data_IF_559632024518
#
_entry.id   IF_559632024518
#
_cell.length_a   1.000
_cell.length_b   1.000
_cell.length_c   1.000
_cell.angle_alpha   90.00
_cell.angle_beta   90.00
_cell.angle_gamma   90.00
#
_symmetry.space_group_name_H-M   'P 1'
#
loop_
_entity.id
_entity.type
_entity.pdbx_description
1 polymer ?
#
# COMPACT_ATOMS: atom_id res chain seq x y z
N UNK A 1 15.49 -34.58 -75.66
CA UNK A 1 16.30 -35.00 -75.04
C UNK A 1 17.01 -33.95 -74.11
N UNK A 2 17.21 -33.61 -72.62
CA UNK A 2 16.58 -34.72 -71.75
C UNK A 2 16.40 -32.82 -70.64
N UNK A 3 15.51 -32.70 -69.98
CA UNK A 3 15.80 -31.98 -68.33
C UNK A 3 16.57 -30.99 -68.00
N UNK A 4 16.40 -29.88 -68.88
CA UNK A 4 17.37 -28.97 -67.96
C UNK A 4 16.82 -27.14 -68.34
N UNK A 5 15.40 -27.07 -68.41
CA UNK A 5 15.14 -25.67 -68.07
C UNK A 5 13.65 -26.03 -67.02
N UNK A 6 13.47 -25.91 -65.63
CA UNK A 6 12.42 -25.67 -65.31
C UNK A 6 13.26 -25.58 -63.32
N UNK A 7 14.27 -25.23 -63.05
CA UNK A 7 14.32 -25.27 -61.78
C UNK A 7 15.07 -23.61 -61.38
N UNK A 8 15.31 -22.92 -61.47
CA UNK A 8 14.98 -21.31 -61.49
C UNK A 8 14.22 -20.54 -61.17
N UNK A 9 12.86 -20.93 -61.53
CA UNK A 9 11.50 -19.95 -61.05
C UNK A 9 10.58 -20.19 -59.62
N UNK A 10 11.30 -21.29 -58.97
CA UNK A 10 10.49 -21.61 -58.04
C UNK A 10 12.08 -21.79 -56.90
N UNK A 11 12.31 -20.51 -56.35
CA UNK A 11 13.42 -20.46 -55.62
C UNK A 11 12.72 -18.68 -55.08
N UNK A 12 12.26 -18.58 -56.50
CA UNK A 12 12.10 -16.47 -55.69
C UNK A 12 10.94 -16.62 -55.08
N UNK A 13 10.14 -17.19 -54.93
CA UNK A 13 8.85 -16.75 -54.24
C UNK A 13 8.72 -17.13 -52.72
N UNK A 14 9.61 -18.28 -52.14
CA UNK A 14 10.26 -18.63 -50.75
C UNK A 14 10.42 -17.48 -49.54
N UNK A 15 11.14 -16.38 -50.41
CA UNK A 15 11.49 -15.13 -49.54
C UNK A 15 10.76 -13.86 -49.03
N UNK A 16 9.97 -14.28 -49.51
CA UNK A 16 8.62 -13.07 -49.16
C UNK A 16 7.61 -13.12 -48.31
N UNK A 17 7.90 -14.22 -47.50
CA UNK A 17 6.79 -14.22 -46.50
C UNK A 17 7.79 -14.75 -44.95
N UNK A 18 8.92 -14.02 -44.78
CA UNK A 18 9.15 -13.68 -43.63
C UNK A 18 8.29 -12.80 -42.88
N UNK A 19 7.09 -13.04 -42.56
CA UNK A 19 6.36 -12.38 -41.28
C UNK A 19 6.99 -12.07 -40.50
N UNK A 20 7.98 -10.73 -40.48
CA UNK A 20 8.24 -9.85 -39.30
C UNK A 20 6.84 -10.36 -38.77
N UNK A 21 6.57 -10.98 -38.04
CA UNK A 21 5.87 -11.35 -36.38
C UNK A 21 6.74 -10.35 -35.61
N UNK A 22 6.71 -8.79 -36.00
CA UNK A 22 7.02 -8.73 -34.50
C UNK A 22 6.26 -8.81 -33.75
N UNK A 23 6.57 -9.69 -32.79
CA UNK A 23 6.37 -9.93 -31.43
C UNK A 23 6.78 -8.66 -30.76
N UNK A 24 6.09 -7.93 -30.63
CA UNK A 24 5.33 -6.75 -29.43
C UNK A 24 5.00 -7.61 -28.62
N UNK A 25 6.44 -7.99 -28.04
CA UNK A 25 6.58 -8.31 -26.32
C UNK A 25 5.74 -6.85 -25.75
N UNK A 26 4.72 -7.56 -25.58
CA UNK A 26 3.48 -6.60 -24.41
C UNK A 26 4.09 -7.01 -23.31
N UNK A 27 5.46 -6.51 -23.10
CA UNK A 27 6.01 -6.60 -21.81
C UNK A 27 5.03 -6.45 -20.68
N UNK A 28 4.25 -7.15 -20.10
CA UNK A 28 3.18 -7.23 -19.17
C UNK A 28 3.59 -6.57 -18.53
N UNK A 29 2.71 -5.16 -18.10
CA UNK A 29 3.13 -4.48 -17.16
C UNK A 29 3.27 -4.93 -15.64
N UNK A 30 4.17 -5.07 -15.17
CA UNK A 30 4.33 -5.31 -13.53
C UNK A 30 3.13 -4.74 -12.51
N UNK A 31 2.13 -5.67 -12.26
CA UNK A 31 1.11 -4.97 -11.54
C UNK A 31 1.41 -4.64 -10.28
N UNK A 32 0.10 -3.98 -9.55
CA UNK A 32 0.57 -3.05 -8.35
C UNK A 32 -0.97 -3.43 -7.76
N UNK A 33 -1.32 -4.72 -7.83
CA UNK A 33 -2.69 -5.20 -7.47
C UNK A 33 -3.31 -4.71 -6.06
N UNK A 34 -2.81 -4.28 -4.77
CA UNK A 34 -2.80 -4.57 -3.86
C UNK A 34 -2.07 -3.09 -2.92
N UNK A 35 -2.50 -2.56 -1.60
CA UNK A 35 -1.98 -1.82 -1.10
C UNK A 35 -0.25 -2.12 -0.93
N UNK A 36 0.65 -1.45 -0.73
CA UNK A 36 2.08 -1.39 -1.09
C UNK A 36 2.75 -2.92 -2.06
N UNK A 37 2.10 -2.99 -3.15
CA UNK A 37 2.24 -3.77 -4.14
C UNK A 37 2.13 -5.43 -4.02
N UNK A 38 2.67 -5.95 -5.02
CA UNK A 38 2.52 -7.80 -5.22
C UNK A 38 2.06 -8.07 -3.61
N UNK A 39 3.44 -7.81 -3.01
CA UNK A 39 3.74 -8.69 -1.45
C UNK A 39 3.36 -8.05 -1.06
N UNK A 40 3.01 -7.11 -0.54
CA UNK A 40 2.42 -5.96 0.24
C UNK A 40 3.09 -5.01 1.57
N UNK A 41 4.26 -5.46 1.06
CA UNK A 41 5.54 -5.06 1.88
C UNK A 41 6.05 -3.62 1.24
N UNK A 42 5.77 -3.31 0.08
CA UNK A 42 6.65 -2.11 -0.39
C UNK A 42 7.77 -2.41 -1.12
N UNK A 43 8.22 -3.59 -1.53
CA UNK A 43 9.49 -4.22 -2.37
C UNK A 43 8.87 -4.43 -3.91
N UNK A 44 9.99 -3.83 -4.48
CA UNK A 44 10.07 -4.24 -6.19
C UNK A 44 11.50 -5.38 -6.05
N UNK A 45 11.68 -5.72 -7.05
CA UNK A 45 12.68 -6.47 -7.67
C UNK A 45 13.86 -5.33 -7.95
N UNK A 46 12.90 -4.48 -8.80
CA UNK A 46 13.67 -3.33 -10.01
C UNK A 46 13.25 -1.99 -10.19
N UNK A 47 13.53 -0.83 -9.37
CA UNK A 47 12.84 0.32 -9.90
C UNK A 47 13.43 1.32 -11.05
N UNK A 48 12.22 0.76 -12.31
CA UNK A 48 12.47 1.47 -13.85
C UNK A 48 12.14 3.14 -13.75
N UNK A 49 11.55 3.83 -12.85
CA UNK A 49 10.65 4.65 -13.02
C UNK A 49 12.43 6.07 -12.45
N UNK A 50 12.32 6.98 -13.10
CA UNK A 50 12.92 8.24 -12.38
C UNK A 50 13.34 8.24 -11.42
N UNK A 51 14.72 8.65 -11.06
CA UNK A 51 15.18 9.00 -9.76
C UNK A 51 14.82 10.67 -9.33
N UNK A 52 14.50 11.32 -10.66
CA UNK A 52 15.07 12.58 -10.46
C UNK A 52 13.43 13.10 -11.41
N UNK A 53 12.51 14.06 -10.89
CA UNK A 53 11.09 14.67 -11.04
C UNK A 53 10.95 15.76 -10.27
N UNK A 54 9.96 16.59 -10.91
CA UNK A 54 9.48 17.56 -10.45
C UNK A 54 8.21 18.15 -11.01
N UNK A 55 7.53 18.96 -10.72
CA UNK A 55 6.00 19.46 -12.08
C UNK A 55 6.79 19.54 -13.60
N UNK A 56 8.33 19.96 -13.59
CA UNK A 56 8.73 20.23 -15.18
C UNK A 56 9.63 19.21 -15.18
N UNK A 57 9.97 18.44 -15.04
CA UNK A 57 10.54 17.38 -15.15
C UNK A 57 9.93 15.72 -14.74
N UNK A 58 9.70 14.71 -15.67
CA UNK A 58 9.62 13.28 -15.85
C UNK A 58 8.03 13.29 -15.26
N UNK A 59 7.37 14.42 -15.15
CA UNK A 59 6.08 14.44 -14.85
C UNK A 59 5.12 14.08 -15.80
N UNK A 60 5.02 12.41 -16.34
CA UNK A 60 3.72 12.76 -17.76
C UNK A 60 2.58 12.69 -17.46
N UNK A 61 1.55 12.80 -16.51
CA UNK A 61 0.55 13.20 -16.30
C UNK A 61 0.18 13.39 -15.45
N UNK A 62 -0.94 14.78 -14.79
CA UNK A 62 -1.46 14.47 -13.17
C UNK A 62 -3.33 14.68 -13.77
N UNK A 63 -3.82 14.08 -12.84
CA UNK A 63 -5.00 14.22 -12.83
C UNK A 63 -5.45 14.50 -12.03
N UNK A 64 -7.20 16.01 -11.89
CA UNK A 64 -7.45 15.97 -10.94
C UNK A 64 -8.65 14.93 -10.18
N UNK A 65 -8.60 14.79 -9.09
CA UNK A 65 -9.31 13.93 -7.66
C UNK A 65 -10.31 14.76 -7.19
N UNK A 66 -11.60 14.32 -7.32
CA UNK A 66 -13.04 15.13 -6.54
C UNK A 66 -12.91 14.39 -5.77
N UNK A 67 -13.15 14.76 -4.15
CA UNK A 67 -13.43 14.54 -2.64
C UNK A 67 -12.24 14.29 -1.99
N UNK A 68 -12.06 14.26 -1.05
CA UNK A 68 -11.31 13.27 -0.15
C UNK A 68 -10.83 11.76 -0.20
N UNK A 69 -9.68 11.68 -0.08
CA UNK A 69 -8.95 10.32 0.37
C UNK A 69 -7.94 9.67 0.34
N UNK A 70 -7.54 8.85 1.14
CA UNK A 70 -5.85 8.01 1.54
C UNK A 70 -5.63 6.89 0.67
N UNK A 71 -7.15 6.43 0.31
CA UNK A 71 -6.62 5.15 -0.40
C UNK A 71 -5.05 5.18 -1.71
N UNK A 72 -4.08 4.12 -1.18
CA UNK A 72 -2.88 4.13 -2.42
C UNK A 72 -3.26 3.43 -3.54
N UNK A 73 -3.28 3.85 -4.76
CA UNK A 73 -3.63 3.71 -6.18
C UNK A 73 -3.01 2.13 -6.71
N UNK A 74 -3.46 1.12 -6.63
CA UNK A 74 -3.23 -0.15 -7.69
C UNK A 74 -3.35 0.35 -9.07
N UNK A 75 -2.75 -0.73 -9.50
CA UNK A 75 -2.44 -1.17 -11.22
C UNK A 75 -2.86 -2.18 -11.22
N UNK A 76 -3.33 -2.56 -12.64
CA UNK A 76 -3.84 -3.56 -13.14
C UNK A 76 -3.80 -3.64 -14.53
N UNK A 77 -2.79 -3.96 -15.17
CA UNK A 77 -1.96 -3.49 -16.73
C UNK A 77 -2.71 -1.99 -16.82
N UNK A 78 -3.13 -1.67 -17.70
CA UNK A 78 -3.41 -0.28 -18.21
C UNK A 78 -4.41 0.64 -17.33
N UNK A 79 -5.22 -0.31 -16.17
CA UNK A 79 -6.00 0.48 -15.36
C UNK A 79 -5.25 0.42 -14.02
N UNK A 80 -5.53 2.69 -14.00
CA UNK A 80 -5.02 2.49 -12.17
C UNK A 80 -6.32 2.58 -11.36
N UNK A 81 -6.64 2.22 -10.01
CA UNK A 81 -7.60 1.89 -9.07
C UNK A 81 -7.31 3.09 -8.44
N UNK A 82 -8.40 3.94 -7.42
CA UNK A 82 -8.63 4.32 -6.15
C UNK A 82 -9.90 4.86 -5.96
N UNK A 83 -10.19 5.19 -4.48
CA UNK A 83 -11.33 5.04 -3.88
C UNK A 83 -11.34 6.85 -3.44
N UNK A 84 -12.30 7.47 -3.33
CA UNK A 84 -12.95 8.84 -2.73
C UNK A 84 -14.13 8.88 -2.00
N UNK A 85 -13.70 10.20 -1.68
CA UNK A 85 -15.85 10.23 -0.87
C UNK A 85 -16.18 12.09 -0.62
N UNK A 86 -16.92 11.80 -1.85
CA UNK A 86 -17.15 13.23 -2.33
C UNK A 86 -18.41 13.87 -1.78
N UNK A 87 -18.17 15.15 -1.22
CA UNK A 87 -19.56 16.07 -0.52
C UNK A 87 -19.85 16.91 -1.45
N UNK A 88 -20.30 18.32 -0.99
CA UNK A 88 -21.21 19.03 -1.56
C UNK A 88 -19.86 20.23 -1.94
N UNK A 89 -18.89 20.12 -0.81
CA UNK A 89 -18.20 21.07 -0.83
C UNK A 89 -17.04 20.69 -1.97
N UNK A 90 -16.41 19.66 -1.84
CA UNK A 90 -15.69 18.79 -2.54
C UNK A 90 -14.19 19.24 -1.30
N UNK A 91 -14.53 18.73 0.09
CA UNK A 91 -13.90 18.87 1.07
C UNK A 91 -12.89 17.66 1.07
N UNK A 92 -11.01 18.69 1.59
CA UNK A 92 -10.16 17.94 1.16
C UNK A 92 -9.47 17.71 2.73
N UNK A 93 -8.64 16.69 3.38
CA UNK A 93 -8.04 16.68 4.17
C UNK A 93 -6.96 17.60 4.54
N UNK A 94 -6.76 18.12 5.70
CA UNK A 94 -5.11 18.64 6.50
C UNK A 94 -3.87 18.23 6.38
N UNK A 95 -2.84 18.90 6.15
CA UNK A 95 -1.80 18.12 6.52
C UNK A 95 -1.53 18.48 8.14
N UNK A 96 0.15 17.85 8.60
CA UNK A 96 -0.09 18.57 9.83
C UNK A 96 0.29 19.81 10.04
N UNK A 97 1.68 20.09 9.06
CA UNK A 97 2.01 21.21 8.79
C UNK A 97 1.26 22.36 8.42
N UNK A 98 -0.21 22.28 7.86
CA UNK A 98 -1.14 23.17 7.44
C UNK A 98 -2.05 23.82 8.25
N UNK A 99 -1.80 23.09 9.80
CA UNK A 99 -2.68 23.71 10.93
C UNK A 99 -3.65 23.26 11.42
N UNK A 100 -3.39 21.79 11.72
CA UNK A 100 -4.71 20.86 12.28
C UNK A 100 -4.23 21.74 14.10
N UNK A 101 -4.69 22.59 14.51
CA UNK A 101 -5.24 23.57 15.51
C UNK A 101 -6.27 23.07 16.42
N UNK A 102 -6.87 22.05 16.56
CA UNK A 102 -8.13 21.27 17.01
C UNK A 102 -7.65 19.56 15.97
N UNK A 103 -7.55 18.74 17.07
CA UNK A 103 -7.25 17.37 16.98
C UNK A 103 -8.57 16.63 16.52
N UNK A 104 -9.48 17.09 17.01
CA UNK A 104 -11.08 16.61 16.77
C UNK A 104 -11.37 17.17 15.32
N UNK A 105 -12.44 16.26 14.39
CA UNK A 105 -12.79 17.23 13.87
C UNK A 105 -14.24 17.09 13.64
N UNK A 106 -15.04 17.71 12.82
CA UNK A 106 -16.55 18.18 13.35
C UNK A 106 -17.29 16.53 12.47
N UNK A 107 -18.65 16.31 13.52
CA UNK A 107 -19.54 15.13 12.43
C UNK A 107 -20.03 15.84 11.13
N UNK A 108 -19.70 15.04 10.12
CA UNK A 108 -20.35 15.38 8.86
C UNK A 108 -21.80 15.87 8.90
N UNK A 109 -22.75 16.94 8.53
CA UNK A 109 -23.83 16.74 8.35
C UNK A 109 -24.11 16.68 7.07
N UNK A 110 -24.00 16.13 6.05
CA UNK A 110 -24.29 15.58 4.95
C UNK A 110 -23.28 14.81 4.23
N UNK A 111 -24.52 13.72 3.41
CA UNK A 111 -23.71 12.65 2.62
C UNK A 111 -22.62 12.61 1.76
N UNK A 112 -21.79 11.80 1.74
CA UNK A 112 -20.36 11.52 0.92
C UNK A 112 -20.90 10.57 0.11
N UNK A 113 -20.66 11.18 -1.47
CA UNK A 113 -20.60 10.02 -2.68
C UNK A 113 -19.31 9.53 -2.14
N UNK A 114 -19.31 7.61 -2.29
CA UNK A 114 -18.67 6.59 -1.91
C UNK A 114 -17.73 6.12 -3.39
N UNK A 115 -16.77 6.73 -4.00
CA UNK A 115 -16.39 6.65 -5.19
C UNK A 115 -15.58 5.34 -5.31
N UNK A 116 -15.37 4.25 -6.31
CA UNK A 116 -14.42 3.81 -6.85
C UNK A 116 -14.27 4.45 -8.56
N UNK A 117 -12.73 4.83 -8.79
CA UNK A 117 -12.41 5.63 -10.05
C UNK A 117 -11.52 4.50 -10.62
N UNK A 118 -11.89 4.56 -12.17
CA UNK A 118 -10.79 3.79 -12.94
C UNK A 118 -10.26 4.94 -13.83
N UNK A 119 -8.89 5.22 -13.56
CA UNK A 119 -7.92 5.68 -14.70
C UNK A 119 -7.06 5.00 -15.60
N UNK A 120 -6.87 5.45 -16.59
CA UNK A 120 -5.82 5.08 -17.53
C UNK A 120 -4.50 5.41 -17.61
N UNK A 121 -3.70 4.18 -16.89
CA UNK A 121 -2.36 4.78 -16.92
C UNK A 121 -1.33 5.20 -17.58
N UNK A 122 -2.18 5.58 -19.12
CA UNK A 122 -0.74 5.94 -20.05
C UNK A 122 -1.16 7.74 -20.14
N UNK A 123 -2.04 8.21 -19.89
CA UNK A 123 -2.37 9.37 -19.94
C UNK A 123 -3.36 10.17 -18.75
N UNK A 124 -3.79 9.17 -17.54
CA UNK A 124 -4.97 9.45 -16.66
C UNK A 124 -6.13 10.12 -17.09
N UNK A 125 -6.69 9.59 -17.74
CA UNK A 125 -7.79 10.00 -18.42
C UNK A 125 -8.73 9.09 -17.31
N UNK A 126 -10.00 9.42 -17.24
CA UNK A 126 -11.31 9.31 -16.37
C UNK A 126 -11.66 7.92 -17.79
N UNK A 127 -11.19 6.73 -17.28
CA UNK A 127 -12.55 5.21 -17.84
C UNK A 127 -13.76 5.64 -17.15
N UNK A 128 -14.04 5.54 -16.32
CA UNK A 128 -15.15 5.35 -15.24
C UNK A 128 -14.84 5.78 -14.34
N UNK A 129 -16.11 6.21 -13.46
CA UNK A 129 -16.11 6.39 -11.80
C UNK A 129 -17.72 5.43 -11.25
N UNK A 130 -17.18 4.98 -10.48
CA UNK A 130 -18.60 4.03 -10.20
C UNK A 130 -18.68 4.55 -8.43
N UNK A 131 -20.10 5.28 -8.19
CA UNK A 131 -20.50 5.50 -6.54
C UNK A 131 -20.90 4.00 -6.41
N UNK A 132 -20.31 3.43 -5.27
CA UNK A 132 -20.90 2.46 -4.48
C UNK A 132 -21.94 2.74 -3.33
N UNK A 133 -21.50 3.74 -3.09
CA UNK A 133 -23.42 4.20 -2.15
C UNK A 133 -23.53 5.61 -1.63
N UNK A 134 -23.60 6.60 -1.20
CA UNK A 134 -24.10 7.58 -1.07
C UNK A 134 -24.43 7.73 0.74
N UNK A 135 -23.59 8.26 1.23
CA UNK A 135 -24.03 8.04 2.74
C UNK A 135 -23.32 8.81 3.81
N UNK A 136 -24.13 9.45 4.73
CA UNK A 136 -23.48 10.06 5.83
C UNK A 136 -22.89 9.37 6.89
N UNK A 137 -21.74 9.45 7.03
CA UNK A 137 -20.95 8.69 8.32
C UNK A 137 -21.19 9.18 9.22
N UNK A 138 -21.71 8.11 10.22
CA UNK A 138 -22.10 8.21 11.80
C UNK A 138 -20.80 8.62 12.23
N UNK A 139 -19.61 8.91 12.33
CA UNK A 139 -18.84 9.36 13.59
C UNK A 139 -18.11 10.47 12.68
N UNK A 140 -17.47 11.72 13.62
CA UNK A 140 -16.51 12.39 13.48
C UNK A 140 -14.76 11.60 12.81
N UNK A 141 -14.01 12.05 12.02
CA UNK A 141 -12.77 11.89 11.72
C UNK A 141 -11.43 12.80 12.37
N UNK A 142 -10.35 12.48 12.31
CA UNK A 142 -9.63 13.63 12.52
C UNK A 142 -9.38 14.49 11.16
N UNK A 143 -9.27 16.41 11.39
CA UNK A 143 -9.07 16.75 10.10
C UNK A 143 -8.03 16.22 8.78
N UNK A 144 -7.27 15.85 9.25
CA UNK A 144 -5.99 14.82 8.38
C UNK A 144 -6.19 13.59 8.32
N UNK A 145 -7.27 12.86 8.00
CA UNK A 145 -7.89 11.29 7.85
C UNK A 145 -8.99 11.71 6.84
N UNK A 146 -9.51 10.90 6.43
CA UNK A 146 -10.68 11.20 5.05
C UNK A 146 -11.46 9.87 5.68
N UNK A 147 -12.95 10.21 4.63
CA UNK A 147 -13.27 8.68 4.71
C UNK A 147 -13.47 7.97 3.66
N UNK A 148 -12.28 7.77 2.98
CA UNK A 148 -12.05 6.94 1.98
C UNK A 148 -10.55 6.96 1.95
N UNK A 149 -10.32 5.80 2.91
CA UNK A 149 -8.67 5.84 3.39
C UNK A 149 -8.01 4.51 2.84
N UNK A 150 -8.90 3.71 2.83
CA UNK A 150 -8.20 2.21 3.03
C UNK A 150 -8.27 1.52 1.16
N UNK A 151 -7.07 1.32 0.65
CA UNK A 151 -6.54 0.89 -0.49
C UNK A 151 -7.72 -0.14 -1.47
N UNK A 152 -8.26 -0.24 -2.34
CA UNK A 152 -8.64 -0.98 -3.00
C UNK A 152 -7.67 -2.34 -3.38
N UNK A 153 -8.08 -3.82 -3.44
CA UNK A 153 -7.39 -5.02 -3.98
C UNK A 153 -8.34 -5.32 -5.24
N UNK A 154 -7.34 -5.88 -6.46
CA UNK A 154 -7.71 -6.96 -7.36
C UNK A 154 -7.61 -8.71 -7.56
N UNK A 155 -8.06 -8.94 -7.85
CA UNK A 155 -8.04 -10.61 -8.32
C UNK A 155 -7.13 -11.13 -9.56
N UNK A 156 -7.85 -9.34 -10.31
CA UNK A 156 -7.14 -10.09 -11.72
C UNK A 156 -8.90 -9.90 -12.75
N UNK A 157 -9.96 -9.87 -11.90
CA UNK A 157 -11.52 -10.02 -12.44
C UNK A 157 -12.07 -8.82 -12.06
N UNK A 158 -12.37 -8.90 -10.66
CA UNK A 158 -12.84 -7.61 -10.02
C UNK A 158 -11.71 -6.56 -9.11
N UNK A 159 -12.19 -5.57 -8.90
CA UNK A 159 -12.00 -4.69 -7.78
C UNK A 159 -12.57 -4.89 -6.50
N UNK A 160 -11.83 -4.72 -5.38
CA UNK A 160 -12.71 -4.97 -4.52
C UNK A 160 -12.28 -3.02 -3.60
N UNK A 161 -13.33 -2.65 -3.09
CA UNK A 161 -13.28 -1.47 -2.23
C UNK A 161 -13.99 -1.81 -1.17
N UNK A 162 -13.18 -1.19 0.40
CA UNK A 162 -13.60 -1.08 1.75
C UNK A 162 -13.80 0.15 1.89
N UNK A 163 -14.78 0.76 2.09
CA UNK A 163 -15.02 2.50 3.52
C UNK A 163 -15.34 1.96 4.83
N UNK A 164 -14.46 2.33 5.78
CA UNK A 164 -14.34 1.47 6.66
C UNK A 164 -15.78 2.50 7.39
N UNK A 165 -15.05 3.61 7.51
CA UNK A 165 -15.72 4.97 7.71
C UNK A 165 -17.78 4.50 7.92
N UNK A 166 -17.99 4.23 6.76
CA UNK A 166 -19.71 3.43 6.18
C UNK A 166 -19.93 2.01 6.43
N UNK A 167 -18.73 0.98 6.95
CA UNK A 167 -18.99 -0.01 7.17
C UNK A 167 -18.99 -1.04 5.35
N UNK A 168 -18.73 -0.36 4.32
CA UNK A 168 -19.14 -0.66 2.87
C UNK A 168 -17.92 -1.65 2.42
N UNK A 169 -18.39 -2.86 1.81
CA UNK A 169 -17.33 -3.45 1.01
C UNK A 169 -18.00 -3.48 -0.19
N UNK A 170 -17.78 -3.39 -1.10
CA UNK A 170 -18.34 -3.90 -3.05
C UNK A 170 -17.35 -4.36 -3.45
N UNK A 171 -17.35 -5.32 -4.59
CA UNK A 171 -17.02 -5.90 -5.72
C UNK A 171 -17.49 -4.71 -6.92
N UNK A 172 -16.90 -4.39 -7.80
CA UNK A 172 -16.44 -4.01 -9.24
C UNK A 172 -16.19 -4.80 -10.48
N UNK A 173 -16.60 -5.10 -11.45
CA UNK A 173 -15.51 -5.37 -12.37
C UNK A 173 -14.82 -4.51 -12.96
N UNK A 174 -14.23 -4.70 -14.00
CA UNK A 174 -13.41 -3.60 -15.20
C UNK A 174 -14.28 -2.84 -16.01
N UNK A 175 -15.21 -3.30 -16.48
CA UNK A 175 -16.37 -2.21 -17.19
C UNK A 175 -16.89 -1.06 -16.15
N UNK A 176 -16.59 -1.25 -14.52
CA UNK A 176 -17.34 -0.42 -13.64
C UNK A 176 -18.57 -0.86 -12.61
N UNK A 177 -18.98 -1.73 -13.27
CA UNK A 177 -20.49 -2.54 -12.47
C UNK A 177 -20.13 -2.88 -11.00
N UNK A 178 -21.16 -2.89 -10.61
CA UNK A 178 -21.03 -3.52 -9.33
C UNK A 178 -21.77 -4.63 -9.78
N UNK A 179 -21.12 -5.74 -8.64
CA UNK A 179 -21.03 -7.09 -8.89
C UNK A 179 -21.92 -7.34 -7.54
N UNK A 180 -21.32 -6.86 -6.49
CA UNK A 180 -21.83 -6.99 -4.73
C UNK A 180 -21.46 -5.67 -4.15
N UNK A 181 -22.20 -5.56 -3.20
CA UNK A 181 -21.78 -5.17 -2.05
C UNK A 181 -22.35 -5.71 -0.85
N UNK A 182 -21.56 -5.40 0.47
CA UNK A 182 -22.22 -5.97 1.86
C UNK A 182 -21.86 -5.16 2.99
N UNK A 183 -22.80 -4.67 3.66
CA UNK A 183 -22.21 -4.38 5.51
C UNK A 183 -21.95 -4.79 6.08
N UNK A 184 -20.28 -4.32 6.53
CA UNK A 184 -19.72 -5.25 8.12
C UNK A 184 -19.70 -4.07 8.77
N UNK A 185 -20.40 -3.09 9.02
CA UNK A 185 -20.50 -2.06 10.36
C UNK A 185 -19.19 -1.19 9.84
N UNK A 186 -19.94 -0.06 11.06
CA UNK A 186 -19.24 1.16 10.99
C UNK A 186 -18.89 1.71 12.70
N UNK A 187 -18.11 2.07 12.64
CA UNK A 187 -17.59 1.93 14.19
C UNK A 187 -16.70 3.15 14.46
N UNK A 188 -16.87 3.77 16.22
CA UNK A 188 -15.89 4.49 16.43
C UNK A 188 -14.47 3.86 16.59
N UNK A 189 -13.08 5.46 16.35
CA UNK A 189 -11.69 4.69 15.80
C UNK A 189 -11.23 5.85 17.43
N UNK A 190 -10.25 5.22 17.65
CA UNK A 190 -9.33 5.51 18.62
C UNK A 190 -9.11 7.29 18.25
N UNK A 191 -9.17 7.86 19.94
CA UNK A 191 -9.21 9.44 19.41
C UNK A 191 -9.92 10.12 18.37
N UNK A 192 -10.76 9.12 18.11
CA UNK A 192 -11.53 9.64 16.61
C UNK A 192 -11.00 10.13 15.13
N UNK A 193 -9.48 9.40 15.09
CA UNK A 193 -8.60 9.19 13.98
C UNK A 193 -9.30 9.11 13.01
N UNK A 194 -10.49 8.15 13.03
CA UNK A 194 -11.31 7.56 11.08
C UNK A 194 -10.33 6.36 11.48
N UNK A 195 -10.40 5.55 10.06
CA UNK A 195 -10.27 3.90 9.85
C UNK A 195 -8.60 4.70 8.85
N UNK A 196 -8.45 3.32 8.70
CA UNK A 196 -7.02 2.74 7.36
C UNK A 196 -6.74 1.78 7.23
N UNK A 197 -6.81 0.65 7.96
CA UNK A 197 -6.10 -0.93 7.45
C UNK A 197 -7.17 -1.30 6.07
N UNK A 198 -6.45 -1.01 5.12
CA UNK A 198 -6.85 -1.77 3.88
C UNK A 198 -6.92 -3.40 3.51
N UNK A 199 -7.78 -3.49 2.54
CA UNK A 199 -7.90 -4.59 2.04
C UNK A 199 -6.40 -5.65 1.68
N UNK A 200 -6.77 -7.30 1.66
CA UNK A 200 -5.71 -8.23 1.50
C UNK A 200 -6.40 -9.29 0.92
N UNK A 201 -5.90 -9.84 -0.14
CA UNK A 201 -6.77 -11.16 -0.72
C UNK A 201 -5.93 -12.51 -0.89
N UNK A 202 -6.28 -13.28 -0.60
CA UNK A 202 -5.94 -14.72 -1.47
C UNK A 202 -6.86 -15.89 -1.11
N UNK A 203 -6.43 -16.60 -2.45
CA UNK A 203 -6.98 -18.16 -2.64
C UNK A 203 -8.67 -17.56 -2.51
N UNK A 204 -9.24 -17.11 -3.43
CA UNK A 204 -10.93 -17.21 -3.05
C UNK A 204 -11.46 -16.00 -2.07
N UNK A 205 -10.17 -15.74 -0.95
CA UNK A 205 -10.87 -14.60 0.07
C UNK A 205 -10.31 -13.37 0.19
N UNK A 206 -11.42 -12.57 0.84
CA UNK A 206 -11.28 -10.85 0.74
C UNK A 206 -11.10 -10.88 2.30
N UNK A 207 -9.58 -10.51 3.48
CA UNK A 207 -9.46 -10.09 4.41
C UNK A 207 -9.51 -8.46 5.00
N UNK A 208 -9.93 -8.90 5.81
CA UNK A 208 -10.59 -7.35 6.33
C UNK A 208 -10.10 -7.27 7.97
N UNK A 209 -9.37 -6.31 8.64
CA UNK A 209 -9.05 -6.14 9.67
C UNK A 209 -10.03 -5.10 9.94
N UNK A 210 -11.07 -4.73 11.07
CA UNK A 210 -11.67 -3.67 11.52
C UNK A 210 -11.44 -3.84 13.35
N UNK A 211 -10.34 -3.11 13.44
CA UNK A 211 -9.78 -2.55 14.81
C UNK A 211 -10.43 -1.55 14.79
N UNK A 212 -11.15 -1.40 15.85
CA UNK A 212 -12.02 -0.33 16.30
C UNK A 212 -12.06 -0.07 18.07
N UNK A 213 -13.00 0.80 18.55
CA UNK A 213 -13.22 1.47 20.20
C UNK A 213 -14.27 0.54 20.89
N UNK A 214 -15.01 -0.61 20.03
CA UNK A 214 -16.40 -0.68 20.55
C UNK A 214 -16.64 -2.63 19.76
N UNK A 215 -16.32 -3.18 18.85
CA UNK A 215 -16.15 -4.32 18.79
C UNK A 215 -15.32 -4.89 17.03
N UNK A 216 -14.27 -5.22 18.05
CA UNK A 216 -13.20 -5.19 16.72
C UNK A 216 -13.11 -6.99 16.18
N UNK A 217 -12.88 -6.90 15.11
CA UNK A 217 -12.65 -8.26 14.08
C UNK A 217 -12.02 -8.20 13.29
N UNK A 218 -11.65 -10.01 12.71
CA UNK A 218 -10.95 -9.62 11.07
C UNK A 218 -12.37 -10.81 11.04
N UNK A 219 -12.26 -10.54 9.84
CA UNK A 219 -13.05 -11.13 9.04
C UNK A 219 -12.86 -11.53 7.20
N UNK A 220 -13.09 -12.61 7.22
CA UNK A 220 -13.33 -12.97 5.52
C UNK A 220 -13.96 -13.22 4.63
N UNK A 221 -14.15 -12.59 3.61
CA UNK A 221 -15.33 -13.21 2.43
C UNK A 221 -14.64 -13.54 1.27
N UNK A 222 -15.82 -14.54 0.91
CA UNK A 222 -15.88 -14.69 -0.47
C UNK A 222 -15.90 -13.88 -0.91
N UNK A 223 -14.90 -13.60 -2.19
CA UNK A 223 -14.36 -12.57 -3.68
C UNK A 223 -15.74 -13.05 -4.39
N UNK A 224 -16.06 -14.09 -4.57
CA UNK A 224 -17.19 -14.57 -5.60
C UNK A 224 -19.01 -13.71 -5.38
N UNK A 225 -19.10 -13.17 -3.87
CA UNK A 225 -20.32 -13.08 -3.82
C UNK A 225 -20.69 -12.29 -2.47
N UNK A 226 -19.15 -11.98 -1.83
CA UNK A 226 -19.32 -11.33 -1.07
C UNK A 226 -19.94 -11.52 0.43
N UNK A 227 -20.07 -12.98 0.70
CA UNK A 227 -20.92 -13.63 1.76
C UNK A 227 -19.37 -13.72 3.04
N UNK A 228 -19.61 -13.45 4.41
CA UNK A 228 -18.94 -14.63 5.29
C UNK A 228 -18.59 -15.58 5.42
N UNK A 229 -17.04 -16.09 5.10
CA UNK A 229 -16.39 -17.18 5.32
C UNK A 229 -16.33 -17.58 6.51
N UNK A 230 -16.06 -16.62 7.29
CA UNK A 230 -15.42 -16.53 8.61
C UNK A 230 -15.26 -15.04 9.27
N UNK A 231 -15.72 -15.42 10.89
CA UNK A 231 -15.56 -14.13 11.50
C UNK A 231 -14.58 -14.32 12.40
N UNK A 232 -13.66 -13.61 13.09
CA UNK A 232 -13.09 -13.86 14.34
C UNK A 232 -13.05 -12.30 15.41
N UNK A 233 -13.45 -12.74 16.42
CA UNK A 233 -13.53 -11.48 17.14
C UNK A 233 -12.44 -11.04 17.75
N UNK A 234 -11.73 -9.47 18.28
CA UNK A 234 -10.75 -9.34 18.63
C UNK A 234 -10.99 -8.41 20.11
N UNK A 235 -9.66 -8.67 20.96
CA UNK A 235 -9.79 -7.97 22.13
C UNK A 235 -8.86 -6.58 21.69
N UNK A 236 -8.37 -6.62 20.65
CA UNK A 236 -7.73 -5.35 20.05
C UNK A 236 -8.38 -4.17 20.23
N UNK A 237 -7.85 -2.81 20.41
CA UNK A 237 -8.54 -1.81 20.64
C UNK A 237 -8.12 -1.44 18.78
N UNK A 238 -8.53 -0.19 18.50
CA UNK A 238 -8.15 0.62 17.56
C UNK A 238 -6.68 0.20 16.58
N UNK A 239 -6.57 -0.21 15.38
CA UNK A 239 -5.73 0.02 14.80
C UNK A 239 -5.36 0.35 13.40
N UNK A 240 -4.66 0.46 12.96
CA UNK A 240 -4.37 1.45 11.29
C UNK A 240 -3.47 0.04 10.20
N UNK A 241 -3.00 -0.98 10.79
CA UNK A 241 -2.32 -1.64 10.03
C UNK A 241 -3.10 -2.44 9.25
N UNK A 242 -2.62 -2.67 8.03
CA UNK A 242 -3.10 -3.73 7.30
C UNK A 242 -3.23 -5.25 7.51
N UNK A 243 -3.86 -5.90 7.14
CA UNK A 243 -3.62 -7.42 6.96
C UNK A 243 -2.29 -7.76 6.22
N UNK A 244 -1.98 -8.58 6.65
CA UNK A 244 -0.72 -9.27 5.90
C UNK A 244 0.01 -11.15 6.02
N UNK A 245 -0.12 -11.24 4.57
CA UNK A 245 -0.20 -12.68 4.18
C UNK A 245 1.40 -13.29 4.27
N UNK A 246 1.87 -13.41 5.39
CA UNK A 246 3.21 -14.07 5.44
C UNK A 246 3.05 -15.57 5.02
N UNK A 247 3.93 -15.79 3.48
CA UNK A 247 4.24 -16.78 3.38
C UNK A 247 5.05 -17.07 3.54
N UNK A 248 5.31 -18.27 4.53
CA UNK A 248 6.83 -18.59 5.52
C UNK A 248 7.48 -19.91 4.91
N UNK A 249 8.06 -20.59 5.28
CA UNK A 249 9.32 -22.05 5.05
C UNK A 249 8.11 -22.88 5.56
N UNK A 250 7.32 -23.08 6.65
CA UNK A 250 6.43 -23.91 7.56
C UNK A 250 4.97 -24.05 7.02
N UNK A 251 3.95 -22.20 6.63
CA UNK A 251 2.88 -22.18 6.47
C UNK A 251 2.34 -20.60 6.00
N UNK A 252 1.42 -20.24 5.52
CA UNK A 252 1.16 -18.81 5.25
C UNK A 252 0.49 -18.49 6.14
N UNK A 253 0.46 -17.69 7.21
CA UNK A 253 -0.52 -16.63 8.37
C UNK A 253 -0.54 -15.62 7.96
N UNK A 254 -2.12 -15.17 8.06
CA UNK A 254 -2.68 -13.90 7.67
C UNK A 254 -2.11 -13.28 9.11
N UNK A 255 -1.37 -12.24 9.21
CA UNK A 255 -0.55 -11.65 10.04
C UNK A 255 -1.61 -10.25 10.18
N UNK A 256 -2.02 -9.98 11.40
CA UNK A 256 -3.32 -8.87 12.22
C UNK A 256 -2.75 -8.36 13.30
N UNK A 257 -1.50 -6.69 13.12
CA UNK A 257 -1.06 -5.79 13.88
C UNK A 257 -2.75 -5.20 14.89
N UNK A 258 -2.78 -5.59 16.19
CA UNK A 258 -3.87 -4.72 16.80
C UNK A 258 -3.22 -4.07 17.71
N UNK A 259 -3.59 -3.46 18.31
CA UNK A 259 -4.11 -2.79 20.08
C UNK A 259 -3.01 -3.35 20.80
N UNK A 260 -1.78 -3.47 21.05
CA UNK A 260 -0.85 -4.37 21.87
C UNK A 260 -0.52 -5.86 21.66
N UNK A 261 -1.73 -6.38 20.39
CA UNK A 261 -1.27 -7.63 20.41
C UNK A 261 -0.87 -7.62 18.33
N UNK A 262 -0.47 -8.71 18.12
CA UNK A 262 0.03 -9.13 16.75
C UNK A 262 -0.42 -10.56 16.75
N UNK A 263 -1.03 -10.95 15.58
CA UNK A 263 -2.06 -12.60 15.62
C UNK A 263 -1.61 -12.87 14.03
N UNK A 264 -1.26 -14.08 14.06
CA UNK A 264 -1.08 -14.93 12.85
C UNK A 264 -2.26 -15.74 13.16
N UNK A 265 -3.40 -15.67 11.56
CA UNK A 265 -4.45 -16.69 11.69
C UNK A 265 -3.98 -17.56 10.11
N UNK A 266 -4.29 -19.18 10.11
CA UNK A 266 -4.71 -19.54 9.03
C UNK A 266 -5.83 -18.86 8.43
N UNK A 267 -5.38 -18.42 7.48
CA UNK A 267 -6.22 -17.97 6.67
C UNK A 267 -8.18 -18.55 5.58
N UNK A 268 -7.50 -19.65 6.03
CA UNK A 268 -8.50 -20.58 5.50
C UNK A 268 -9.76 -21.06 6.53
N UNK A 269 -9.14 -20.87 7.44
CA UNK A 269 -10.33 -21.25 8.09
C UNK A 269 -10.53 -20.04 9.70
N UNK A 270 -9.39 -19.12 9.51
CA UNK A 270 -9.49 -17.90 10.61
C UNK A 270 -8.88 -18.37 12.29
N UNK A 271 -8.64 -19.75 12.16
CA UNK A 271 -8.57 -20.33 13.52
C UNK A 271 -6.78 -19.45 14.00
N UNK A 272 -6.89 -19.30 15.33
CA UNK A 272 -5.67 -18.41 15.87
C UNK A 272 -4.49 -19.65 15.72
N UNK A 273 -3.17 -19.21 14.78
CA UNK A 273 -2.38 -20.06 15.08
C UNK A 273 -0.92 -19.79 15.98
N UNK A 274 -1.10 -18.45 16.31
CA UNK A 274 -0.12 -18.06 17.20
C UNK A 274 -0.92 -16.45 17.72
N UNK A 275 -0.30 -16.02 18.43
CA UNK A 275 -0.23 -14.67 18.96
C UNK A 275 0.62 -14.18 19.87
N UNK A 276 1.50 -12.78 19.72
CA UNK A 276 1.79 -12.18 20.61
C UNK A 276 1.66 -11.04 21.09
N UNK A 277 1.66 -11.02 22.50
CA UNK A 277 0.78 -9.91 23.18
C UNK A 277 2.17 -8.98 24.16
N UNK A 278 1.88 -7.92 24.60
CA UNK A 278 2.61 -7.17 25.33
C UNK A 278 3.45 -6.37 23.99
N UNK A 279 2.81 -6.35 22.64
CA UNK A 279 3.40 -5.29 21.71
C UNK A 279 3.02 -3.84 21.76
N UNK A 280 2.60 -3.29 23.15
CA UNK A 280 2.64 -2.06 23.34
C UNK A 280 1.57 -1.49 22.55
N UNK A 281 1.91 -0.15 21.96
CA UNK A 281 0.12 0.78 21.46
C UNK A 281 -0.13 0.07 19.86
N UNK A 282 -0.94 0.69 19.35
CA UNK A 282 -1.56 0.76 18.01
C UNK A 282 -0.71 0.70 17.27
N UNK A 283 -0.52 -0.17 16.15
CA UNK A 283 0.09 -0.35 14.72
C UNK A 283 -0.63 0.62 13.79
N UNK A 284 0.33 1.27 13.31
CA UNK A 284 -0.25 2.46 12.49
C UNK A 284 0.62 2.04 10.89
N UNK A 285 2.29 1.60 11.05
CA UNK A 285 2.65 1.14 9.97
C UNK A 285 2.10 -0.52 9.87
N UNK A 286 2.45 -0.92 8.54
CA UNK A 286 1.99 -2.11 8.36
C UNK A 286 3.19 -3.22 8.01
N UNK A 287 3.30 -4.54 8.43
CA UNK A 287 4.28 -5.30 8.46
C UNK A 287 5.38 -5.32 7.12
N UNK A 288 6.65 -5.39 7.11
CA UNK A 288 7.65 -5.72 5.72
C UNK A 288 7.81 -7.05 5.85
N UNK A 289 8.63 -7.55 5.04
CA UNK A 289 9.32 -8.83 5.38
C UNK A 289 10.19 -9.07 4.02
N UNK A 290 11.19 -10.20 4.31
CA UNK A 290 12.39 -10.22 3.78
C UNK A 290 11.89 -11.74 3.14
N UNK A 291 10.99 -12.68 3.32
CA UNK A 291 10.43 -13.62 3.13
C UNK A 291 10.98 -14.79 4.18
N UNK A 292 11.80 -14.41 5.09
CA UNK A 292 12.63 -15.48 5.88
C UNK A 292 11.63 -14.69 7.62
N UNK A 293 11.47 -13.80 7.31
CA UNK A 293 10.86 -12.99 8.79
C UNK A 293 10.01 -11.97 8.33
N UNK A 294 8.84 -11.86 9.49
CA UNK A 294 8.35 -10.31 9.24
C UNK A 294 8.42 -9.56 10.36
N UNK A 295 8.77 -8.60 9.78
CA UNK A 295 9.08 -7.03 10.59
C UNK A 295 8.40 -6.16 10.62
N UNK A 296 7.61 -5.64 12.58
CA UNK A 296 6.97 -4.91 12.71
C UNK A 296 6.90 -4.37 14.04
N UNK A 297 6.55 -3.16 14.41
CA UNK A 297 6.77 -2.16 15.12
C UNK A 297 5.66 -1.11 15.36
N UNK A 298 5.41 -0.63 16.04
CA UNK A 298 4.54 0.97 16.40
C UNK A 298 5.46 1.54 17.40
N UNK A 299 5.15 3.28 17.44
CA UNK A 299 5.42 3.98 17.79
C UNK A 299 4.01 5.26 17.87
N UNK A 300 4.85 6.14 18.84
CA UNK A 300 3.57 7.03 19.19
C UNK A 300 4.07 8.12 19.99
N UNK A 301 3.22 9.06 20.38
CA UNK A 301 3.77 10.63 21.34
C UNK A 301 4.13 10.55 22.23
N UNK A 302 4.16 9.44 22.84
CA UNK A 302 4.70 9.01 23.97
C UNK A 302 5.91 7.70 23.99
N UNK A 303 5.90 6.75 22.97
CA UNK A 303 6.62 5.53 23.02
C UNK A 303 7.67 5.61 21.73
N UNK A 304 8.54 5.36 21.50
CA UNK A 304 9.48 4.96 20.23
C UNK A 304 9.56 3.56 19.79
N UNK A 305 8.87 2.72 20.47
CA UNK A 305 8.40 1.08 20.08
C UNK A 305 7.60 0.31 20.87
N UNK A 306 7.93 -0.94 20.54
CA UNK A 306 8.81 -1.91 19.63
C UNK A 306 8.80 -1.74 18.52
N UNK A 307 10.15 -2.56 18.12
CA UNK A 307 10.66 -2.83 17.01
C UNK A 307 11.02 -4.34 16.91
N UNK A 308 10.57 -5.67 16.00
CA UNK A 308 11.19 -6.67 15.94
C UNK A 308 10.48 -7.44 15.21
N UNK A 309 11.80 -8.53 15.07
CA UNK A 309 11.05 -9.77 14.21
C UNK A 309 10.69 -11.17 14.53
N UNK A 310 9.59 -11.46 13.72
CA UNK A 310 9.13 -12.91 14.25
C UNK A 310 9.51 -13.51 13.04
N UNK A 311 9.91 -15.23 13.53
CA UNK A 311 10.01 -16.40 12.69
C UNK A 311 9.56 -17.31 12.23
N UNK A 312 9.69 -17.98 11.28
CA UNK A 312 8.67 -19.68 11.03
C UNK A 312 8.77 -20.52 12.35
N UNK A 313 9.42 -20.37 13.65
CA UNK A 313 9.11 -21.00 14.45
C UNK A 313 7.77 -20.90 15.24
N UNK A 314 7.53 -19.63 15.22
CA UNK A 314 6.42 -18.77 16.13
C UNK A 314 5.13 -20.39 15.93
N UNK A 315 4.12 -20.39 17.22
CA UNK A 315 3.46 -21.28 16.85
C UNK A 315 2.37 -21.45 18.53
N UNK A 316 2.49 -20.35 19.00
CA UNK A 316 1.78 -20.65 20.76
C UNK A 316 1.74 -19.02 20.84
N UNK A 317 0.46 -18.43 21.50
CA UNK A 317 0.56 -17.48 22.34
C UNK A 317 1.42 -17.28 22.98
N UNK A 318 2.01 -16.03 22.97
CA UNK A 318 3.76 -15.73 24.01
C UNK A 318 3.43 -14.48 24.41
N UNK A 319 4.01 -13.55 25.40
CA UNK A 319 4.03 -12.41 25.84
C UNK A 319 5.74 -12.09 25.13
N UNK A 320 5.49 -10.63 24.69
CA UNK A 320 6.74 -10.16 24.03
C UNK A 320 7.75 -9.66 25.46
N UNK A 321 8.84 -10.13 25.57
CA UNK A 321 9.62 -9.58 26.58
C UNK A 321 11.22 -9.76 25.74
N UNK A 322 11.71 -8.05 25.72
CA UNK A 322 13.05 -8.18 25.20
C UNK A 322 14.05 -8.50 25.34
N UNK A 323 13.92 -8.89 26.83
CA UNK A 323 15.22 -9.20 27.94
C UNK A 323 14.69 -10.98 27.67
N UNK A 324 14.21 -11.27 27.28
CA UNK A 324 14.09 -13.25 27.92
C UNK A 324 12.97 -13.05 25.92
N UNK A 325 13.38 -12.91 24.98
CA UNK A 325 12.74 -13.49 23.76
C UNK A 325 12.00 -14.84 23.53
N UNK A 326 10.44 -14.70 23.40
CA UNK A 326 9.65 -16.31 23.37
C UNK A 326 10.34 -16.61 22.37
N UNK A 327 9.62 -17.74 22.08
CA UNK A 327 10.36 -18.75 20.91
C UNK A 327 9.49 -18.04 19.67
N UNK A 328 10.14 -18.44 18.46
CA UNK A 328 9.89 -17.25 17.20
C UNK A 328 10.42 -15.89 17.25
N UNK A 329 10.47 -15.00 17.68
CA UNK A 329 11.23 -14.01 17.78
C UNK A 329 12.58 -13.83 17.71
N UNK A 330 12.99 -13.52 16.72
CA UNK A 330 14.36 -13.27 16.57
C UNK A 330 15.09 -12.53 16.83
N UNK A 331 14.85 -11.12 16.66
CA UNK A 331 15.02 -9.92 18.21
C UNK A 331 14.28 -8.73 17.92
N UNK A 332 14.04 -8.27 19.02
CA UNK A 332 13.49 -7.35 19.16
C UNK A 332 13.90 -5.96 20.21
N UNK A 333 13.39 -4.93 19.74
CA UNK A 333 14.63 -3.45 19.96
C UNK A 333 13.13 -2.66 20.74
N UNK A 334 13.43 -1.56 21.95
CA UNK A 334 12.28 -1.35 22.95
C UNK A 334 12.44 0.25 21.95
N UNK A 335 12.99 0.69 21.49
CA UNK A 335 12.93 2.24 20.77
C UNK A 335 13.63 2.23 18.85
N UNK A 336 13.04 1.45 18.62
CA UNK A 336 13.11 1.35 17.45
C UNK A 336 11.92 1.30 16.30
N UNK A 337 10.38 1.10 17.00
CA UNK A 337 9.28 0.90 16.70
C UNK A 337 8.84 2.37 15.17
N UNK A 338 8.19 1.93 13.82
CA UNK A 338 8.04 2.60 12.79
C UNK A 338 7.40 4.28 13.57
N UNK A 339 6.99 5.09 12.76
CA UNK A 339 5.78 6.15 13.19
C UNK A 339 4.57 5.39 12.38
N UNK A 340 3.98 6.95 11.45
CA UNK A 340 2.98 6.09 10.48
C UNK A 340 3.74 5.37 9.12
N UNK A 341 4.68 5.60 8.78
CA UNK A 341 5.14 5.37 7.75
C UNK A 341 5.18 3.30 7.74
N UNK A 342 4.93 2.95 7.38
CA UNK A 342 5.56 1.22 7.36
C UNK A 342 7.17 0.97 6.80
N UNK A 343 7.70 0.14 7.63
CA UNK A 343 8.70 0.10 6.86
C UNK A 343 9.07 -0.91 6.23
N UNK A 344 10.27 -0.69 5.39
CA UNK A 344 10.48 -1.29 4.14
C UNK A 344 11.73 -2.58 4.28
N UNK A 345 11.87 -3.84 3.37
CA UNK A 345 13.09 -4.02 3.68
C UNK A 345 13.96 -3.60 1.92
N UNK A 346 15.26 -3.60 2.10
CA UNK A 346 16.00 -3.55 0.70
C UNK A 346 17.27 -4.30 0.69
N UNK A 347 17.28 -5.28 0.14
CA UNK A 347 18.89 -6.45 0.07
C UNK A 347 18.77 -6.82 1.43
N UNK A 348 19.53 -6.38 2.80
CA UNK A 348 19.97 -7.32 3.78
C UNK A 348 19.18 -6.46 5.29
N UNK A 349 18.72 -5.18 4.63
CA UNK A 349 18.75 -4.04 5.14
C UNK A 349 16.97 -3.93 5.95
N UNK A 350 16.50 -3.43 6.96
CA UNK A 350 15.08 -2.86 7.42
C UNK A 350 15.33 -1.41 7.48
N UNK A 351 14.49 -0.69 6.99
CA UNK A 351 14.37 0.67 7.03
C UNK A 351 13.21 1.20 7.39
N UNK A 352 13.43 1.67 8.68
CA UNK A 352 12.08 2.19 9.59
C UNK A 352 12.23 3.95 9.58
N UNK A 353 11.14 4.74 9.04
CA UNK A 353 11.01 5.74 9.28
C UNK A 353 9.97 6.42 10.70
N UNK A 354 11.03 7.38 11.07
CA UNK A 354 10.41 7.90 12.75
C UNK A 354 10.86 9.11 13.12
N UNK A 355 9.54 10.26 13.21
CA UNK A 355 10.13 11.14 13.74
C UNK A 355 10.94 12.16 12.47
N UNK A 356 11.12 12.07 11.55
CA UNK A 356 11.90 12.44 10.73
C UNK A 356 13.00 12.17 10.72
N UNK A 357 13.68 10.75 11.31
CA UNK A 357 14.87 9.89 11.17
C UNK A 357 14.47 8.62 10.06
N UNK A 358 15.19 8.44 9.28
CA UNK A 358 15.40 7.26 9.25
C UNK A 358 16.83 6.40 9.34
N UNK A 359 16.25 5.09 9.79
CA UNK A 359 17.30 3.96 10.73
C UNK A 359 17.45 2.87 9.94
N UNK A 360 18.74 2.23 9.69
CA UNK A 360 18.58 1.23 9.06
C UNK A 360 19.04 0.21 9.71
N UNK A 361 18.66 -1.51 9.89
CA UNK A 361 18.62 -2.55 10.77
C UNK A 361 18.92 -3.67 9.64
N UNK A 362 19.93 -4.32 10.46
CA UNK A 362 20.20 -5.48 9.74
C UNK A 362 19.16 -6.57 9.73
N UNK A 363 18.54 -6.93 8.43
CA UNK A 363 17.29 -8.15 8.85
C UNK A 363 17.58 -9.10 9.67
N UNK A 364 18.96 -9.20 9.91
CA UNK A 364 18.91 -11.12 10.40
C UNK A 364 19.73 -10.73 12.04
N UNK A 365 19.63 -9.41 12.69
CA UNK A 365 20.24 -9.36 13.63
C UNK A 365 19.69 -8.33 14.62
N UNK A 366 18.79 -7.68 13.93
CA UNK A 366 18.11 -6.21 14.51
C UNK A 366 19.02 -5.31 14.66
N UNK A 367 20.69 -5.20 14.31
CA UNK A 367 21.47 -4.45 14.62
C UNK A 367 21.41 -2.99 13.78
N UNK A 368 21.29 -2.28 14.90
CA UNK A 368 21.08 -0.81 13.58
C UNK A 368 22.73 -0.40 12.92
N UNK A 369 22.36 -0.14 11.77
CA UNK A 369 23.34 0.17 11.13
C UNK A 369 24.03 1.94 11.34
N UNK A 370 22.45 2.64 10.61
CA UNK A 370 22.85 3.79 11.13
C UNK A 370 21.16 4.71 11.49
N UNK A 371 21.43 5.43 12.16
CA UNK A 371 19.97 6.50 11.90
C UNK A 371 20.95 7.94 11.80
N UNK A 372 19.51 8.27 10.50
CA UNK A 372 20.27 9.88 10.15
C UNK A 372 18.63 10.72 10.02
N UNK A 373 18.94 12.15 9.73
CA UNK A 373 17.86 13.04 9.48
C UNK A 373 17.81 13.29 8.71
N UNK A 374 16.25 13.32 8.00
CA UNK A 374 16.01 13.65 6.70
C UNK A 374 16.13 15.23 6.60
N UNK A 375 16.85 15.86 5.99
CA UNK A 375 17.34 17.41 6.05
C UNK A 375 15.96 18.15 5.74
N UNK A 376 15.01 18.97 6.14
CA UNK A 376 13.84 19.58 6.31
C UNK A 376 12.77 18.68 5.96
N UNK A 377 12.42 17.73 6.28
CA UNK A 377 11.29 16.36 6.11
C UNK A 377 10.07 17.44 6.87
N UNK A 378 8.90 17.21 6.65
CA UNK A 378 8.04 17.22 7.22
C UNK A 378 7.38 15.81 7.21
N UNK A 379 6.25 15.91 8.19
CA UNK A 379 6.17 14.35 8.68
C UNK A 379 6.08 12.96 7.28
N UNK A 380 6.00 12.14 7.77
CA UNK A 380 6.01 11.19 6.96
C UNK A 380 4.81 10.04 7.27
N UNK A 381 3.90 9.93 6.44
CA UNK A 381 3.00 9.57 6.37
C UNK A 381 2.45 8.15 5.69
N UNK A 382 3.45 8.61 4.68
CA UNK A 382 3.06 7.30 2.82
C UNK A 382 3.93 6.40 3.32
N UNK A 383 4.15 5.30 3.18
CA UNK A 383 4.76 4.06 3.10
C UNK A 383 6.07 4.19 2.02
N UNK A 384 7.40 3.91 3.14
CA UNK A 384 8.41 3.53 1.71
C UNK A 384 8.37 2.32 1.13
N UNK A 385 8.65 2.56 -0.26
CA UNK A 385 9.22 1.57 -1.42
C UNK A 385 10.56 1.68 -1.96
N UNK A 386 11.20 0.25 -1.82
CA UNK A 386 12.20 0.56 -2.12
C UNK A 386 12.59 -0.96 -3.58
N UNK A 387 13.97 -1.11 -3.77
CA UNK A 387 14.75 -2.34 -4.42
C UNK A 387 15.98 -2.27 -3.80
N UNK A 388 16.63 -3.55 -4.09
CA UNK A 388 17.70 -4.07 -3.43
C UNK A 388 19.19 -2.94 -3.73
N UNK A 389 18.62 -1.46 -4.13
CA UNK A 389 19.53 -0.49 -4.46
C UNK A 389 19.37 0.58 -3.35
N UNK A 390 17.63 0.57 -3.47
CA UNK A 390 17.21 2.09 -3.60
C UNK A 390 16.14 1.93 -2.41
N UNK A 391 16.22 3.13 -1.79
CA UNK A 391 14.95 3.34 -0.56
C UNK A 391 14.33 4.67 -0.83
N UNK A 392 12.73 4.76 -1.26
CA UNK A 392 12.06 6.30 -1.17
C UNK A 392 11.47 6.68 -0.24
N UNK A 393 11.45 7.78 0.15
CA UNK A 393 10.17 8.17 1.21
C UNK A 393 9.55 9.49 1.16
N UNK A 394 8.39 9.73 1.03
CA UNK A 394 7.64 11.45 0.97
C UNK A 394 7.47 11.49 1.43
N UNK A 395 7.45 12.85 2.27
CA UNK A 395 6.95 13.47 2.93
C UNK A 395 5.57 13.85 2.63
N UNK A 396 5.02 14.86 3.58
CA UNK A 396 3.44 14.75 3.54
C UNK A 396 3.33 16.88 2.24
N UNK A 397 4.56 16.91 2.71
CA UNK A 397 4.70 18.31 1.63
C UNK A 397 5.04 18.23 0.20
N UNK A 398 5.08 16.54 -0.26
CA UNK A 398 5.65 16.50 -1.30
C UNK A 398 6.98 15.77 -1.91
N UNK A 399 7.48 16.62 -0.46
CA UNK A 399 9.15 16.46 -0.64
C UNK A 399 9.81 14.56 -0.87
N UNK A 400 10.39 14.28 -1.51
CA UNK A 400 10.71 12.59 -1.84
C UNK A 400 12.07 12.84 -1.59
N UNK A 401 12.75 12.07 -1.02
CA UNK A 401 14.28 11.29 -0.66
C UNK A 401 14.10 10.01 -1.83
N UNK A 402 15.15 9.92 -2.62
CA UNK A 402 16.10 9.20 -2.96
C UNK A 402 17.14 8.09 -2.35
N UNK A 403 17.01 7.35 -1.21
CA UNK A 403 18.67 7.02 -0.14
C UNK A 403 18.90 5.58 -1.28
N UNK A 404 20.17 5.77 -0.90
CA UNK A 404 21.10 4.04 -1.51
C UNK A 404 20.79 3.47 -0.22
N UNK A 405 20.44 2.41 -0.88
CA UNK A 405 20.27 0.91 0.56
C UNK A 405 21.85 0.55 0.74
N UNK A 406 22.11 0.54 1.74
CA UNK A 406 23.54 -0.05 2.72
C UNK A 406 24.00 0.45 3.82
N UNK A 407 25.63 0.31 4.27
CA UNK A 407 25.50 0.51 5.22
C UNK A 407 25.66 1.98 5.95
N UNK A 408 26.02 2.77 4.85
CA UNK A 408 26.05 4.60 4.68
C UNK A 408 24.66 5.03 4.07
N UNK A 409 24.27 6.43 4.65
CA UNK A 409 23.51 6.87 4.63
C UNK A 409 23.63 7.75 3.48
N UNK A 410 23.10 8.03 2.26
CA UNK A 410 23.46 8.65 1.05
C UNK A 410 22.17 8.78 0.53
N UNK A 411 21.74 10.47 0.25
CA UNK A 411 20.46 11.09 -0.63
C UNK A 411 21.45 11.09 -1.63
N UNK A 412 20.55 10.21 -2.79
CA UNK A 412 21.24 9.88 -4.15
C UNK A 412 20.26 11.48 -4.94
N UNK A 413 19.08 11.66 -4.67
CA UNK A 413 18.07 12.70 -5.21
C UNK A 413 17.30 13.28 -4.21
N UNK A 414 16.74 14.12 -4.17
CA UNK A 414 15.50 15.24 -3.70
C UNK A 414 14.53 15.67 -4.85
N UNK A 415 13.03 15.40 -4.43
CA UNK A 415 12.28 15.47 -5.31
C UNK A 415 11.56 16.49 -4.79
N UNK A 416 10.35 17.13 -5.34
CA UNK A 416 9.35 17.95 -4.92
C UNK A 416 7.99 18.04 -5.84
N UNK A 417 6.46 17.96 -5.46
CA UNK A 417 5.68 18.27 -5.75
C UNK A 417 4.96 19.16 -5.10
N UNK A 418 3.93 20.16 -5.69
CA UNK A 418 2.92 20.48 -4.88
C UNK A 418 1.75 20.32 -4.60
N UNK A 419 1.46 19.34 -3.71
CA UNK A 419 0.14 18.51 -3.10
C UNK A 419 0.27 18.57 -1.42
N UNK A 420 -0.61 17.76 -0.59
CA UNK A 420 -0.46 17.28 0.70
C UNK A 420 -0.52 15.58 0.04
N UNK A 421 0.35 14.80 0.73
CA UNK A 421 0.83 13.47 0.48
C UNK A 421 0.82 13.04 1.92
N UNK A 422 -0.55 11.78 1.65
CA UNK A 422 -0.64 10.64 2.78
C UNK A 422 -0.51 9.11 2.34
N UNK A 423 -1.24 9.31 1.08
CA UNK A 423 -1.03 7.99 0.47
C UNK A 423 0.22 7.26 -0.18
N UNK A 424 0.34 6.16 0.30
CA UNK A 424 1.43 5.15 -0.24
C UNK A 424 1.37 5.01 -1.78
N UNK A 425 2.68 5.25 -2.64
CA UNK A 425 2.77 4.93 -3.72
C UNK A 425 2.54 3.62 -4.30
N UNK A 426 2.07 3.71 -5.75
CA UNK A 426 2.04 2.52 -6.33
C UNK A 426 3.09 2.37 -7.75
N UNK A 427 3.95 1.72 -8.12
CA UNK A 427 5.29 1.37 -9.10
C UNK A 427 4.57 0.43 -9.94
N UNK A 428 4.97 0.81 -11.10
CA UNK A 428 4.53 -0.71 -12.58
C UNK A 428 4.95 -0.15 -13.51
N UNK A 429 6.12 -0.68 -14.16
CA UNK A 429 6.91 -0.88 -15.41
C UNK A 429 7.04 0.80 -15.70
N UNK A 430 8.06 1.62 -15.21
CA UNK A 430 9.23 2.78 -15.06
C UNK A 430 7.31 3.98 -15.00
N UNK A 431 6.25 3.25 -14.47
CA UNK A 431 5.62 4.44 -13.96
C UNK A 431 5.49 4.70 -12.38
N UNK A 432 5.77 5.56 -11.71
CA UNK A 432 5.49 6.07 -10.36
C UNK A 432 4.01 7.09 -10.01
N UNK A 433 3.04 6.27 -9.55
CA UNK A 433 1.96 6.95 -9.32
C UNK A 433 1.97 7.75 -7.40
N UNK A 434 1.82 9.08 -7.80
CA UNK A 434 1.59 9.71 -6.41
C UNK A 434 0.39 10.33 -6.45
N UNK A 435 -0.73 9.86 -5.34
CA UNK A 435 -1.80 10.02 -4.82
C UNK A 435 -1.57 11.85 -3.49
N UNK A 436 -2.06 12.69 -4.08
CA UNK A 436 -1.85 14.16 -3.38
C UNK A 436 -3.28 14.25 -2.66
N UNK A 437 -3.25 15.01 -1.89
CA UNK A 437 -5.08 15.73 -1.39
C UNK A 437 -5.64 15.97 -2.51
N UNK A 438 -5.22 16.73 -4.33
CA UNK A 438 -5.94 17.28 -5.19
C UNK A 438 -6.15 15.92 -6.39
N UNK A 439 -4.60 15.86 -6.55
CA UNK A 439 -4.49 15.04 -7.95
C UNK A 439 -3.73 13.65 -7.70
N UNK A 440 -3.77 13.49 -8.49
CA UNK A 440 -2.92 11.51 -8.85
C UNK A 440 -1.99 11.79 -10.15
N UNK A 441 -0.70 12.09 -9.59
CA UNK A 441 0.70 12.37 -10.44
C UNK A 441 1.01 11.19 -11.47
N UNK A 442 1.54 10.78 -12.25
CA UNK A 442 2.65 10.14 -13.13
C UNK A 442 3.63 10.17 -13.14
N UNK A 443 4.99 10.08 -12.70
CA UNK A 443 6.34 10.10 -12.81
C UNK A 443 6.64 9.05 -13.53
N UNK A 444 7.08 9.21 -14.48
CA UNK A 444 7.79 8.20 -15.80
C UNK A 444 8.61 8.86 -16.84
N UNK A 445 9.94 8.68 -17.15
CA UNK A 445 10.90 8.59 -17.77
C UNK A 445 10.08 9.13 -19.57
N UNK A 446 10.31 10.57 -19.47
CA UNK A 446 9.82 11.23 -20.70
C UNK A 446 11.01 11.07 -21.84
N UNK A 447 10.73 10.06 -22.77
CA UNK A 447 11.49 10.00 -23.79
C UNK A 447 11.39 11.42 -24.34
N UNK A 448 12.91 12.29 -24.71
CA UNK A 448 12.78 13.46 -25.54
C UNK A 448 12.22 13.01 -27.02
N UNK A 449 11.00 13.30 -27.66
CA UNK A 449 11.41 13.18 -29.19
C UNK A 449 12.38 13.99 -29.67
N UNK A 450 13.62 13.24 -30.48
CA UNK A 450 14.29 13.61 -31.07
C UNK A 450 13.81 14.17 -32.24
N UNK A 451 13.39 15.97 -31.89
CA UNK A 451 13.35 16.80 -33.38
C UNK A 451 14.72 16.62 -34.14
N UNK A 452 14.50 15.93 -35.02
CA UNK A 452 15.22 15.65 -36.42
C UNK A 452 14.98 17.10 -36.58
N UNK A 453 15.91 18.08 -37.01
CA UNK A 453 15.81 19.21 -37.76
C UNK A 453 16.22 18.77 -39.20
#
# INVERSE_FOLDING_TARGET
>A
MNFMKNIIFLKLFYCFLILFVNSISNKLLADWPQFRGPTGDGRVNVISHPKKWSTKENLAWSQAIAGGGWSSPIILGKKVFLTTAIDSKNTKPLGHAGGVRNMRGKKPTEPFDFNLICLNIQDGSLNWQKTITKKQPKFSIHPSNTYATESPVTDGKHVFCYFAAIGKVAAVDFEGQLVWNVDVGAFPSGNGFGTGSSLTLSKGKLFIQCDNDQDSFVLALDVANGKEIWKSERSSRTSWSSPFLWKNKKRTDLVVCGSGTVTGYDPASGKTNWRITNARSAFTASPASDGRYIFLGNSGPMSQGPLFAIGPEVSEESKLDITKLPKGIKWAIQRGGPGMASPVVSGEYLYVCSRGFLSCYSTNSGKRIYKSRLPSSKSIAASMWADDQHIFLMDESGKTFVVKSGKEFEILAENQLDDLFWSTPAVSNGNLLLRGSNKLYCIRAIRSQNTKR
#
